data_IF_456837692062
#
_entry.id   IF_456837692062
#
_cell.length_a   1.000
_cell.length_b   1.000
_cell.length_c   1.000
_cell.angle_alpha   90.00
_cell.angle_beta   90.00
_cell.angle_gamma   90.00
#
_symmetry.space_group_name_H-M   'P 1'
#
loop_
_entity.id
_entity.type
_entity.pdbx_description
1 polymer ?
#
# COMPACT_ATOMS: atom_id res chain seq x y z
N UNK A 1 -39.49 -13.70 -16.61
CA UNK A 1 -39.59 -12.61 -15.89
C UNK A 1 -38.77 -13.43 -14.61
N UNK A 2 -37.49 -13.59 -14.54
CA UNK A 2 -36.66 -13.98 -12.81
C UNK A 2 -36.08 -12.90 -12.53
N UNK A 3 -35.98 -11.99 -11.68
CA UNK A 3 -34.92 -10.75 -11.27
C UNK A 3 -34.15 -11.26 -10.61
N UNK A 4 -32.83 -11.42 -11.12
CA UNK A 4 -31.50 -11.24 -10.42
C UNK A 4 -30.82 -10.11 -9.08
N UNK A 5 -32.05 -10.57 -8.20
CA UNK A 5 -31.29 -10.03 -7.01
C UNK A 5 -29.66 -9.94 -6.90
N UNK A 6 -29.28 -8.77 -7.04
CA UNK A 6 -28.18 -8.35 -6.60
C UNK A 6 -27.66 -8.27 -5.39
N UNK A 7 -27.20 -9.68 -4.64
CA UNK A 7 -26.66 -9.91 -3.51
C UNK A 7 -25.20 -9.04 -3.71
N UNK A 8 -25.38 -7.78 -2.75
CA UNK A 8 -24.02 -7.36 -2.51
C UNK A 8 -24.12 -7.94 -1.36
N UNK A 9 -22.79 -9.03 -1.26
CA UNK A 9 -22.16 -9.33 -0.39
C UNK A 9 -21.25 -8.03 0.38
N UNK A 10 -21.49 -7.09 0.79
CA UNK A 10 -21.02 -6.43 1.90
C UNK A 10 -20.02 -6.66 3.10
N UNK A 11 -18.88 -7.53 2.79
CA UNK A 11 -17.72 -7.99 3.46
C UNK A 11 -18.02 -6.95 4.97
N UNK A 12 -18.42 -7.63 5.89
CA UNK A 12 -18.47 -6.67 7.14
C UNK A 12 -17.48 -6.62 7.59
N UNK A 13 -16.50 -5.13 7.46
CA UNK A 13 -15.29 -4.53 7.82
C UNK A 13 -15.86 -4.09 9.61
N UNK A 14 -17.32 -3.92 9.78
CA UNK A 14 -18.10 -4.17 11.14
C UNK A 14 -17.39 -6.01 11.74
N UNK A 15 -17.13 -6.69 10.99
CA UNK A 15 -17.34 -8.19 11.71
C UNK A 15 -15.49 -8.41 12.00
N UNK A 16 -14.91 -7.72 11.12
CA UNK A 16 -13.44 -7.52 12.01
C UNK A 16 -12.75 -6.96 12.87
N UNK A 17 -13.74 -5.91 13.27
CA UNK A 17 -13.52 -5.08 14.62
C UNK A 17 -13.95 -6.03 15.41
N UNK A 18 -14.62 -7.04 15.78
CA UNK A 18 -15.39 -8.03 16.46
C UNK A 18 -14.53 -9.24 17.17
N UNK A 19 -13.62 -9.62 16.46
CA UNK A 19 -12.44 -10.72 16.74
C UNK A 19 -10.93 -10.21 17.32
N UNK A 20 -11.42 -10.29 19.24
CA UNK A 20 -10.08 -9.70 19.83
C UNK A 20 -9.27 -11.03 19.96
N UNK A 21 -8.71 -10.41 19.43
CA UNK A 21 -6.82 -10.55 19.89
C UNK A 21 -6.08 -9.36 18.50
N UNK A 22 -6.47 -8.28 18.67
CA UNK A 22 -5.64 -7.51 18.28
C UNK A 22 -4.80 -7.08 19.36
N UNK A 23 -3.60 -7.52 19.20
CA UNK A 23 -2.27 -7.14 19.82
C UNK A 23 -2.38 -5.47 20.03
N UNK A 24 -2.59 -4.73 21.10
CA UNK A 24 -2.77 -3.59 21.12
C UNK A 24 -1.26 -2.62 20.45
N UNK A 25 -1.31 -1.48 19.84
CA UNK A 25 -0.15 -0.85 19.82
C UNK A 25 0.82 -0.98 20.86
N UNK A 26 2.05 -1.22 20.36
CA UNK A 26 3.02 -0.94 21.53
C UNK A 26 3.06 0.06 22.12
N UNK A 27 3.71 0.32 23.08
CA UNK A 27 3.87 1.29 23.94
C UNK A 27 4.86 2.24 23.34
N UNK A 28 4.69 3.56 23.40
CA UNK A 28 5.75 4.37 23.11
C UNK A 28 7.55 3.84 23.31
N UNK A 29 7.70 3.75 24.99
CA UNK A 29 8.54 3.42 25.35
C UNK A 29 9.11 2.05 24.61
N UNK A 30 8.55 1.28 23.74
CA UNK A 30 9.18 0.42 23.48
C UNK A 30 9.83 0.34 22.01
N UNK A 31 9.88 1.93 21.32
CA UNK A 31 10.68 2.76 20.44
C UNK A 31 11.65 2.96 20.79
N UNK A 32 12.97 3.11 19.62
CA UNK A 32 14.18 3.73 20.04
C UNK A 32 13.85 4.99 20.07
N UNK A 33 15.07 5.61 20.18
CA UNK A 33 14.60 7.59 20.16
C UNK A 33 14.50 8.08 19.36
N UNK A 34 15.18 7.52 18.24
CA UNK A 34 14.86 7.91 16.73
C UNK A 34 13.91 7.18 16.44
N UNK A 35 13.31 6.52 16.76
CA UNK A 35 11.98 5.91 16.44
C UNK A 35 10.79 6.78 16.82
N UNK A 36 10.46 6.83 18.43
CA UNK A 36 9.79 7.82 18.71
C UNK A 36 9.57 8.91 18.06
N UNK A 37 10.85 9.66 17.95
CA UNK A 37 10.91 10.81 17.10
C UNK A 37 10.25 11.12 15.77
N UNK A 38 10.34 9.95 15.13
CA UNK A 38 9.32 9.53 13.72
C UNK A 38 8.47 9.83 13.95
N UNK A 39 7.77 8.94 14.98
CA UNK A 39 6.19 8.62 15.28
C UNK A 39 5.28 9.92 15.85
N UNK A 40 6.01 10.67 16.77
CA UNK A 40 6.29 11.81 17.46
C UNK A 40 5.45 12.94 15.90
N UNK A 41 6.31 12.93 15.54
CA UNK A 41 6.65 14.00 14.39
C UNK A 41 5.28 13.63 13.29
N UNK A 42 5.24 12.43 12.58
CA UNK A 42 4.55 12.64 11.39
C UNK A 42 3.09 11.31 12.12
N UNK A 43 2.44 12.50 12.50
CA UNK A 43 1.32 12.02 13.09
C UNK A 43 0.03 11.95 11.42
N UNK A 44 -0.08 12.37 10.67
CA UNK A 44 -1.09 11.92 9.71
C UNK A 44 -0.68 11.64 8.37
N UNK A 45 -1.76 10.62 7.46
CA UNK A 45 -1.43 9.86 7.09
C UNK A 45 -0.28 10.48 5.62
N UNK A 46 -0.63 12.22 5.85
CA UNK A 46 0.11 13.60 4.72
C UNK A 46 1.39 13.70 4.99
N UNK A 47 1.61 13.62 6.36
CA UNK A 47 3.02 13.63 6.79
C UNK A 47 3.59 12.38 6.75
N UNK A 48 3.07 11.17 6.86
CA UNK A 48 4.35 9.63 6.66
C UNK A 48 4.20 10.14 5.19
N UNK A 49 3.12 9.98 4.44
CA UNK A 49 3.45 10.10 3.00
C UNK A 49 4.39 11.34 2.75
N UNK A 50 4.59 12.46 3.58
CA UNK A 50 6.07 13.31 2.62
C UNK A 50 6.86 12.29 2.86
N UNK A 51 7.07 12.31 4.58
CA UNK A 51 8.05 11.52 4.93
C UNK A 51 8.70 10.26 3.90
N UNK A 52 7.88 9.15 3.60
CA UNK A 52 7.96 8.07 2.79
C UNK A 52 8.49 8.53 1.47
N UNK A 53 8.21 9.63 0.83
CA UNK A 53 8.54 9.80 -0.55
C UNK A 53 9.96 10.55 -0.48
N UNK A 54 10.43 11.26 0.82
CA UNK A 54 11.58 11.66 1.03
C UNK A 54 12.69 10.35 1.45
N UNK A 55 12.22 9.63 1.63
CA UNK A 55 13.20 8.06 1.64
C UNK A 55 14.26 8.04 0.39
N UNK A 56 15.44 7.62 0.72
CA UNK A 56 15.38 6.67 -1.05
C UNK A 56 14.60 5.24 -1.10
N UNK A 57 14.74 4.84 -2.22
CA UNK A 57 13.72 3.89 -2.83
C UNK A 57 15.12 2.25 -2.78
N UNK A 58 14.33 1.35 -1.96
CA UNK A 58 14.78 0.20 -1.71
C UNK A 58 15.02 -0.78 -2.88
N UNK A 59 16.31 -0.74 -3.96
CA UNK A 59 16.09 -1.20 -5.03
C UNK A 59 16.33 -2.55 -4.61
N UNK A 60 16.82 -3.12 -3.85
CA UNK A 60 17.18 -4.74 -3.19
C UNK A 60 18.69 -5.24 -4.01
N UNK A 61 19.26 -4.61 -4.79
CA UNK A 61 20.76 -5.04 -5.66
C UNK A 61 21.43 -5.96 -4.75
N UNK A 62 21.77 -6.42 -3.57
CA UNK A 62 22.38 -7.15 -2.84
C UNK A 62 21.51 -8.47 -2.41
N UNK A 63 20.54 -8.24 -2.23
CA UNK A 63 19.34 -9.38 -2.09
C UNK A 63 18.11 -8.57 -1.54
N UNK A 64 17.04 -9.45 -1.44
CA UNK A 64 15.74 -9.13 -0.99
C UNK A 64 15.66 -9.19 0.33
N UNK A 65 14.76 -7.90 0.53
CA UNK A 65 14.15 -7.75 2.25
C UNK A 65 13.30 -7.34 2.49
N UNK A 66 12.57 -7.62 3.52
CA UNK A 66 11.47 -7.23 3.93
C UNK A 66 11.56 -6.47 5.64
N UNK A 67 11.66 -5.47 5.40
CA UNK A 67 12.35 -4.64 7.24
C UNK A 67 10.79 -4.25 7.56
N UNK A 68 10.82 -4.40 8.85
CA UNK A 68 10.07 -3.84 9.41
C UNK A 68 10.60 -2.09 9.49
N UNK A 69 9.37 -1.55 10.11
CA UNK A 69 9.48 0.31 10.71
C UNK A 69 11.13 0.56 11.40
N UNK A 70 11.54 -0.72 12.35
CA UNK A 70 12.59 -0.43 12.98
C UNK A 70 14.08 -1.04 11.69
N UNK A 71 13.68 -1.98 10.73
CA UNK A 71 15.07 -1.62 9.77
C UNK A 71 15.06 -0.57 9.33
N UNK A 72 14.06 0.27 8.49
CA UNK A 72 13.68 0.80 7.74
C UNK A 72 14.39 1.98 8.11
N UNK A 73 14.13 2.15 9.54
CA UNK A 73 14.73 3.56 10.52
C UNK A 73 16.71 3.38 10.21
N UNK A 74 16.50 1.91 10.91
CA UNK A 74 18.04 1.84 10.94
C UNK A 74 19.04 2.35 9.36
N UNK A 75 18.49 1.61 8.13
CA UNK A 75 18.52 1.52 6.81
C UNK A 75 18.44 2.44 5.98
N UNK A 76 17.37 3.66 6.21
CA UNK A 76 16.67 4.77 5.99
C UNK A 76 16.57 4.84 4.33
N UNK A 77 15.90 3.82 3.91
CA UNK A 77 15.49 3.31 2.54
C UNK A 77 14.43 2.18 2.87
N UNK A 78 13.06 2.16 1.78
CA UNK A 78 12.25 1.10 2.08
C UNK A 78 11.68 1.35 -0.06
N UNK A 79 11.20 -0.50 -0.45
CA UNK A 79 10.22 -0.17 -0.91
C UNK A 79 9.21 -0.18 -0.62
N UNK A 80 7.95 -0.64 -1.41
CA UNK A 80 6.66 -0.55 -1.35
C UNK A 80 6.14 -1.59 0.17
N UNK A 81 6.28 -2.46 0.20
CA UNK A 81 6.01 -3.70 1.34
C UNK A 81 6.20 -2.73 2.47
N UNK A 82 7.94 -2.45 2.49
CA UNK A 82 9.09 -1.89 3.59
C UNK A 82 7.80 -0.89 4.34
N UNK A 83 7.66 0.26 3.39
CA UNK A 83 6.67 1.77 3.25
C UNK A 83 5.72 1.67 4.05
N UNK A 84 4.98 0.51 3.34
CA UNK A 84 3.61 0.47 4.05
C UNK A 84 3.49 -0.30 5.45
N UNK A 85 4.41 -1.51 5.61
CA UNK A 85 4.85 -1.47 7.05
C UNK A 85 5.07 -0.24 8.06
N UNK A 86 6.13 0.46 7.79
CA UNK A 86 6.45 2.29 8.60
C UNK A 86 5.06 2.90 8.39
N UNK A 87 4.14 3.11 7.45
CA UNK A 87 3.28 3.37 7.36
C UNK A 87 1.95 2.88 8.46
N UNK A 88 1.91 1.88 8.54
CA UNK A 88 0.47 0.93 9.58
C UNK A 88 1.45 1.23 11.08
N UNK A 89 2.78 0.99 11.29
CA UNK A 89 3.62 1.43 12.46
C UNK A 89 3.15 2.74 13.38
N UNK A 90 3.83 3.79 12.23
CA UNK A 90 3.28 5.04 12.72
C UNK A 90 2.22 5.27 12.95
N UNK A 91 1.30 5.39 11.80
CA UNK A 91 0.13 5.53 11.85
C UNK A 91 -0.94 4.62 13.21
N UNK A 92 -0.84 3.55 13.81
CA UNK A 92 -1.59 2.98 14.38
C UNK A 92 -0.91 3.82 15.62
N UNK A 93 0.29 4.03 15.99
CA UNK A 93 0.26 4.98 17.37
C UNK A 93 -0.88 6.03 17.70
N UNK A 94 -1.20 6.82 16.16
CA UNK A 94 -2.06 7.64 15.94
C UNK A 94 -3.77 7.44 15.69
N UNK A 95 -3.86 6.41 16.01
CA UNK A 95 -5.23 5.47 16.17
C UNK A 95 -5.64 5.34 14.93
N UNK A 96 -4.78 5.12 14.05
CA UNK A 96 -5.49 4.40 12.43
C UNK A 96 -5.15 3.06 12.82
N UNK A 97 -6.16 2.04 12.05
CA UNK A 97 -6.42 0.75 12.31
C UNK A 97 -4.72 0.40 10.97
N UNK A 98 -3.73 -0.78 11.36
CA UNK A 98 -2.75 -1.06 10.50
C UNK A 98 -3.32 -1.89 9.02
N UNK A 99 -4.25 -1.17 8.60
CA UNK A 99 -4.72 -2.01 7.04
C UNK A 99 -3.75 -2.08 6.22
N UNK A 100 -3.19 -3.03 5.30
CA UNK A 100 -2.85 -3.15 4.17
C UNK A 100 -3.82 -3.52 2.79
N UNK A 101 -3.39 -2.27 2.25
CA UNK A 101 -4.58 -2.78 1.03
C UNK A 101 -3.29 -3.58 -0.29
N UNK A 102 -3.55 -4.53 -0.59
CA UNK A 102 -2.27 -5.08 -1.74
C UNK A 102 -3.26 -5.31 -3.02
N UNK A 103 -2.65 -4.77 -4.09
CA UNK A 103 -2.78 -4.53 -4.96
C UNK A 103 -2.39 -6.09 -6.47
N UNK A 104 -2.93 -6.61 -6.63
CA UNK A 104 -2.27 -7.94 -6.92
C UNK A 104 -2.09 -7.62 -8.81
N UNK A 105 -0.80 -7.90 -9.24
CA UNK A 105 -0.73 -7.96 -10.35
C UNK A 105 -0.71 -8.78 -11.41
N UNK A 106 -1.09 -8.99 -13.02
CA UNK A 106 -1.00 -10.31 -13.58
C UNK A 106 0.68 -10.49 -14.11
N UNK A 107 1.74 -10.05 -13.83
CA UNK A 107 2.88 -10.12 -13.99
C UNK A 107 3.59 -10.85 -12.37
N UNK A 108 3.04 -10.68 -11.48
CA UNK A 108 2.92 -11.18 -9.97
C UNK A 108 3.82 -9.81 -9.14
N UNK A 109 4.28 -9.03 -10.09
CA UNK A 109 4.94 -7.45 -9.23
C UNK A 109 3.93 -6.81 -8.77
N UNK A 110 3.20 -7.18 -7.32
CA UNK A 110 2.43 -7.01 -6.80
C UNK A 110 2.89 -5.90 -5.90
N UNK A 111 2.15 -4.53 -5.33
CA UNK A 111 1.91 -3.43 -4.99
C UNK A 111 1.16 -3.03 -3.72
N UNK A 112 1.75 -3.14 -2.47
CA UNK A 112 1.40 -2.94 -1.03
C UNK A 112 1.41 -2.06 -0.73
N UNK A 113 0.02 -1.01 -0.44
CA UNK A 113 -0.33 0.13 0.29
C UNK A 113 -0.53 0.26 1.46
N UNK A 114 -0.67 0.86 2.78
CA UNK A 114 -1.40 1.27 3.81
C UNK A 114 -2.76 1.98 3.24
N UNK A 115 -3.52 1.20 3.83
CA UNK A 115 -4.88 1.77 3.82
C UNK A 115 -5.24 2.70 4.97
N UNK A 116 -6.00 3.35 4.94
CA UNK A 116 -6.79 4.58 5.70
C UNK A 116 -8.24 5.39 5.17
N UNK A 117 -8.72 5.43 6.14
CA UNK A 117 -10.29 6.18 6.04
C UNK A 117 -10.04 7.11 6.90
N UNK A 118 -10.45 8.36 6.20
CA UNK A 118 -11.00 9.86 7.30
C UNK A 118 -11.96 10.19 6.24
N UNK A 119 -12.94 10.67 7.38
CA UNK A 119 -13.84 11.47 6.77
C UNK A 119 -15.46 10.82 6.44
N UNK A 120 -15.36 9.01 6.44
CA UNK A 120 -15.89 8.73 5.42
C UNK A 120 -15.37 7.96 3.83
N UNK A 121 -13.93 8.78 4.09
CA UNK A 121 -13.25 8.25 2.73
C UNK A 121 -11.90 7.69 2.75
N UNK A 122 -12.06 6.82 1.40
CA UNK A 122 -10.88 5.61 1.67
C UNK A 122 -9.72 6.84 1.00
N UNK A 123 -8.42 6.62 1.56
CA UNK A 123 -7.30 6.97 0.49
C UNK A 123 -5.82 5.49 1.33
N UNK A 124 -4.68 6.28 0.69
CA UNK A 124 -3.33 5.09 0.82
C UNK A 124 -2.39 6.32 1.11
N UNK A 125 -1.32 5.63 1.51
CA UNK A 125 0.04 5.83 1.91
C UNK A 125 1.39 4.88 1.34
N UNK A 126 1.67 5.62 0.42
CA UNK A 126 2.55 4.36 -0.46
C UNK A 126 4.08 5.03 -1.18
N UNK A 127 4.79 3.87 -0.96
CA UNK A 127 6.03 4.36 -1.83
C UNK A 127 6.24 3.41 -2.85
N UNK A 128 6.88 4.03 -3.61
CA UNK A 128 7.33 3.57 -5.16
C UNK A 128 7.85 3.74 -6.38
N UNK A 129 8.78 3.22 -6.96
CA UNK A 129 9.83 3.93 -8.07
C UNK A 129 9.03 4.99 -8.67
N UNK A 130 7.97 4.24 -9.42
CA UNK A 130 7.33 5.38 -9.93
C UNK A 130 6.29 6.57 -9.06
N UNK A 131 6.03 7.58 -9.71
CA UNK A 131 5.14 8.64 -8.69
C UNK A 131 3.79 7.94 -9.12
N UNK A 132 3.12 7.51 -10.07
CA UNK A 132 1.80 7.05 -10.61
C UNK A 132 1.32 5.98 -9.33
N UNK A 133 2.22 5.28 -8.72
CA UNK A 133 2.34 4.41 -7.62
C UNK A 133 2.26 4.66 -6.37
N UNK A 134 2.13 6.23 -5.83
CA UNK A 134 2.10 7.02 -4.82
C UNK A 134 0.93 6.56 -3.79
N UNK A 135 0.69 7.17 -2.89
CA UNK A 135 -0.49 7.52 -2.63
C UNK A 135 -1.92 8.19 -2.75
N UNK A 136 -2.72 8.00 -2.08
CA UNK A 136 -4.15 8.41 -2.03
C UNK A 136 -4.90 9.20 -1.61
N UNK A 137 -4.72 10.83 -1.76
CA UNK A 137 -6.11 11.54 -1.13
C UNK A 137 -7.19 10.80 -0.39
N UNK A 138 -7.30 11.11 0.77
CA UNK A 138 -8.69 10.21 1.42
C UNK A 138 -10.12 11.06 0.29
N UNK A 139 -10.14 10.68 -0.94
CA UNK A 139 -11.22 11.04 -1.82
C UNK A 139 -12.63 10.24 -2.03
N UNK A 140 -11.98 8.91 -2.10
CA UNK A 140 -12.82 7.38 -2.73
C UNK A 140 -14.01 7.09 -1.68
N UNK A 141 -15.01 6.58 -2.25
CA UNK A 141 -16.02 6.63 -1.32
C UNK A 141 -16.22 4.86 -1.16
N UNK A 142 -14.98 4.15 -1.96
CA UNK A 142 -15.16 2.57 -1.66
C UNK A 142 -13.80 2.05 -2.77
N UNK A 143 -13.20 1.42 -1.95
CA UNK A 143 -11.98 1.02 -1.78
C UNK A 143 -11.91 0.06 -3.70
N UNK A 144 -12.84 -0.19 -4.29
CA UNK A 144 -12.98 0.15 -5.84
C UNK A 144 -12.37 0.74 -6.22
N UNK A 145 -13.12 2.00 -6.26
CA UNK A 145 -12.93 3.26 -7.00
C UNK A 145 -11.46 3.51 -6.21
N UNK A 146 -10.88 3.29 -4.86
CA UNK A 146 -9.84 3.80 -4.81
C UNK A 146 -8.35 2.71 -5.96
N UNK A 147 -8.94 1.91 -5.81
CA UNK A 147 -7.93 0.55 -6.76
C UNK A 147 -7.96 0.99 -8.15
N UNK A 148 -8.56 1.39 -8.42
CA UNK A 148 -9.53 1.59 -10.07
C UNK A 148 -8.64 3.42 -10.47
N UNK A 149 -8.09 4.02 -9.17
CA UNK A 149 -7.50 4.91 -9.32
C UNK A 149 -5.99 4.85 -9.87
N UNK A 150 -5.67 3.60 -9.37
CA UNK A 150 -4.01 3.03 -9.55
C UNK A 150 -4.13 1.68 -11.21
N UNK A 151 -4.97 1.42 -11.95
CA UNK A 151 -5.44 1.03 -13.11
C UNK A 151 -4.56 1.52 -13.99
N UNK A 152 -4.58 2.93 -14.42
CA UNK A 152 -3.63 3.36 -15.19
C UNK A 152 -1.96 3.52 -14.88
N UNK A 153 -2.14 4.47 -13.86
CA UNK A 153 -0.30 4.65 -13.57
C UNK A 153 0.36 3.34 -13.33
N UNK A 154 -0.72 1.82 -13.35
CA UNK A 154 -0.10 0.60 -12.81
C UNK A 154 0.45 -0.30 -14.35
N UNK A 155 0.19 0.66 -15.35
CA UNK A 155 0.91 -0.39 -16.82
C UNK A 155 2.12 0.30 -17.05
N UNK A 156 2.62 -0.88 -17.07
CA UNK A 156 4.29 -0.64 -17.15
C UNK A 156 4.32 -1.67 -18.78
N UNK A 157 5.36 -2.06 -18.92
CA UNK A 157 5.91 -3.55 -19.98
C UNK A 157 5.18 -4.62 -19.33
N UNK A 158 4.43 -5.12 -18.30
CA UNK A 158 3.91 -6.40 -18.32
C UNK A 158 2.89 -6.24 -17.17
N UNK A 159 2.98 -4.86 -16.55
CA UNK A 159 1.89 -4.83 -14.93
C UNK A 159 0.46 -4.52 -15.60
N UNK A 160 -0.16 -5.01 -14.54
CA UNK A 160 -1.68 -4.59 -14.67
C UNK A 160 -2.40 -5.28 -13.34
N UNK A 161 -3.07 -4.18 -13.23
CA UNK A 161 -3.62 -4.61 -11.82
C UNK A 161 -4.67 -5.83 -12.27
N UNK A 162 -5.06 -7.29 -12.01
CA UNK A 162 -5.84 -7.64 -12.18
C UNK A 162 -6.61 -7.88 -10.87
N UNK A 163 -6.53 -8.06 -9.34
CA UNK A 163 -6.24 -8.07 -8.55
C UNK A 163 -6.86 -7.04 -7.07
N UNK A 164 -7.30 -7.31 -5.97
CA UNK A 164 -6.70 -6.50 -4.53
C UNK A 164 -7.14 -7.32 -3.63
N UNK A 165 -6.42 -7.50 -2.37
CA UNK A 165 -6.95 -8.05 -1.16
C UNK A 165 -6.98 -6.46 -0.21
N UNK A 166 -7.78 -6.75 1.21
CA UNK A 166 -7.15 -6.11 2.37
C UNK A 166 -7.10 -7.08 3.59
N UNK A 167 -5.74 -6.54 4.06
CA UNK A 167 -5.87 -7.12 5.47
C UNK A 167 -5.53 -6.29 6.66
N UNK A 168 -6.12 -6.50 8.10
CA UNK A 168 -5.55 -5.94 9.29
C UNK A 168 -4.03 -6.90 9.34
N UNK A 169 -3.11 -6.27 9.69
CA UNK A 169 -1.81 -6.93 9.97
C UNK A 169 -2.08 -7.62 11.57
N UNK A 170 -3.15 -7.01 12.24
CA UNK A 170 -2.99 -7.44 13.70
C UNK A 170 -3.68 -8.85 13.71
N UNK A 171 -4.21 -9.33 12.51
CA UNK A 171 -5.35 -11.03 12.22
C UNK A 171 -4.50 -11.40 11.63
N UNK A 172 -3.85 -11.29 10.50
CA UNK A 172 -3.11 -11.40 9.46
C UNK A 172 -1.34 -12.23 9.58
N UNK A 173 -1.08 -11.19 10.38
CA UNK A 173 0.20 -11.72 11.17
C UNK A 173 0.38 -11.87 12.30
N UNK A 174 1.31 -13.08 13.28
CA UNK A 174 1.04 -13.36 14.49
C UNK A 174 2.78 -12.78 14.70
N UNK A 175 3.17 -12.67 14.09
CA UNK A 175 5.14 -12.15 14.87
C UNK A 175 4.96 -10.30 14.62
N UNK A 176 6.10 -10.07 15.28
CA UNK A 176 6.67 -8.79 15.77
C UNK A 176 6.72 -7.54 14.38
N UNK A 177 6.05 -7.68 13.76
CA UNK A 177 5.79 -6.90 12.56
C UNK A 177 6.42 -5.47 12.49
N UNK A 178 6.01 -4.86 13.77
CA UNK A 178 6.19 -3.31 13.93
C UNK A 178 7.48 -3.44 14.42
N UNK A 179 8.54 -4.64 15.33
CA UNK A 179 9.54 -3.98 16.28
C UNK A 179 10.95 -4.64 15.88
N UNK A 180 10.47 -6.12 14.76
CA UNK A 180 11.61 -7.24 14.79
C UNK A 180 13.02 -6.36 14.13
N UNK A 181 13.77 -6.95 14.32
CA UNK A 181 15.14 -6.24 13.73
C UNK A 181 15.75 -6.88 12.77
N UNK A 182 15.11 -7.96 11.98
CA UNK A 182 15.04 -8.95 11.14
C UNK A 182 13.97 -8.88 10.15
N UNK A 183 14.06 -9.21 8.90
CA UNK A 183 12.98 -9.66 7.99
C UNK A 183 11.33 -9.68 8.16
N UNK A 184 10.69 -9.40 7.70
CA UNK A 184 9.30 -9.78 8.33
C UNK A 184 8.40 -10.53 6.96
N UNK A 185 9.07 -11.79 6.26
CA UNK A 185 8.25 -12.38 5.64
C UNK A 185 7.44 -13.31 5.39
N UNK A 186 6.69 -12.94 6.95
CA UNK A 186 5.39 -13.78 7.23
C UNK A 186 4.45 -12.78 6.97
N UNK A 187 4.68 -11.47 6.72
CA UNK A 187 3.47 -10.43 6.18
C UNK A 187 3.68 -10.70 5.10
N UNK A 188 4.25 -10.48 3.90
CA UNK A 188 4.60 -11.66 2.70
C UNK A 188 3.62 -12.37 2.48
N UNK A 189 3.81 -13.65 3.25
CA UNK A 189 3.20 -14.78 2.69
C UNK A 189 1.78 -14.74 3.63
N UNK A 190 1.21 -13.83 4.36
CA UNK A 190 0.03 -13.83 4.87
C UNK A 190 -0.62 -12.79 3.72
N UNK A 191 -0.30 -11.93 3.09
CA UNK A 191 -0.80 -10.80 1.69
C UNK A 191 -0.65 -12.25 0.84
N UNK A 192 -0.18 -12.70 0.08
CA UNK A 192 -0.04 -14.14 -0.65
C UNK A 192 -1.78 -14.89 -0.47
N UNK A 193 -1.57 -15.23 0.98
CA UNK A 193 -2.82 -16.46 1.51
C UNK A 193 -3.75 -15.38 1.44
N UNK A 194 -3.80 -14.01 2.09
CA UNK A 194 -5.58 -13.68 1.94
C UNK A 194 -6.21 -13.33 0.78
N UNK A 195 -7.78 -13.35 0.76
CA UNK A 195 -8.59 -13.28 0.32
C UNK A 195 -8.10 -12.46 -0.82
N UNK A 196 -8.32 -12.72 -2.04
CA UNK A 196 -8.25 -11.26 -3.15
C UNK A 196 -9.55 -11.35 -4.39
N UNK A 197 -10.06 -9.95 -4.41
CA UNK A 197 -11.24 -9.64 -5.15
C UNK A 197 -10.49 -9.49 -6.71
N UNK A 198 -11.40 -10.10 -7.78
CA UNK A 198 -10.84 -10.14 -9.07
C UNK A 198 -11.12 -8.65 -9.80
N UNK A 199 -10.71 -7.83 -10.47
CA UNK A 199 -10.68 -6.44 -10.74
C UNK A 199 -10.73 -6.86 -12.14
N UNK A 200 -11.82 -6.45 -12.74
CA UNK A 200 -11.67 -6.19 -14.31
C UNK A 200 -11.86 -4.79 -14.79
N UNK A 201 -10.97 -5.06 -15.33
CA UNK A 201 -10.58 -3.50 -16.60
C UNK A 201 -10.70 -3.69 -17.93
N UNK A 202 -10.89 -2.59 -18.24
CA UNK A 202 -10.65 -2.66 -19.81
C UNK A 202 -9.71 -2.68 -21.13
N UNK A 203 -9.80 -4.03 -21.67
CA UNK A 203 -8.72 -4.28 -22.67
C UNK A 203 -8.43 -3.30 -23.04
N UNK A 204 -9.11 -2.85 -23.86
CA UNK A 204 -8.82 -1.39 -25.03
C UNK A 204 -8.08 -0.34 -24.29
N UNK A 205 -8.57 0.10 -22.68
CA UNK A 205 -7.91 1.20 -22.39
C UNK A 205 -6.48 1.03 -21.45
N UNK A 206 -6.15 -0.93 -20.97
CA UNK A 206 -4.88 -1.13 -20.60
C UNK A 206 -4.30 -1.22 -22.10
N UNK A 207 -4.17 -1.20 -23.53
CA UNK A 207 -3.84 -1.36 -24.90
C UNK A 207 -2.94 -0.06 -24.99
N UNK A 208 -4.46 0.97 -24.99
CA UNK A 208 -4.25 2.48 -24.81
C UNK A 208 -2.16 2.87 -23.58
N UNK A 209 -2.87 2.43 -22.49
CA UNK A 209 -2.30 2.72 -21.50
C UNK A 209 -0.96 1.83 -21.94
N UNK A 210 -0.45 1.05 -22.41
CA UNK A 210 1.10 0.19 -22.61
C UNK A 210 1.34 0.71 -24.09
N UNK A 211 0.90 1.31 -24.87
CA UNK A 211 1.24 1.88 -25.76
C UNK A 211 1.89 3.59 -25.17
N UNK A 212 1.07 4.31 -24.67
CA UNK A 212 1.37 5.29 -24.14
C UNK A 212 2.81 5.26 -22.98
N UNK A 213 2.94 4.00 -22.41
CA UNK A 213 4.03 3.83 -21.98
C UNK A 213 5.23 3.58 -22.97
N UNK A 214 5.23 2.60 -23.51
CA UNK A 214 6.03 2.48 -24.07
C UNK A 214 6.78 3.94 -25.22
N UNK A 215 5.62 4.46 -26.08
CA UNK A 215 6.47 5.65 -26.43
C UNK A 215 6.83 6.72 -25.42
N UNK A 216 6.56 6.80 -24.05
CA UNK A 216 7.49 7.52 -23.02
C UNK A 216 8.17 6.86 -22.87
N UNK A 217 8.86 5.78 -22.51
CA UNK A 217 9.83 4.37 -22.24
C UNK A 217 10.78 4.76 -23.76
N UNK A 218 10.51 5.06 -25.01
CA UNK A 218 11.50 5.20 -26.27
C UNK A 218 11.91 6.69 -25.98
N UNK A 219 11.39 7.54 -25.38
CA UNK A 219 11.91 9.10 -24.87
C UNK A 219 12.59 8.79 -23.94
N UNK A 220 12.19 8.44 -23.01
CA UNK A 220 12.83 8.20 -21.76
C UNK A 220 13.23 6.67 -21.43
N UNK A 221 14.61 6.51 -22.05
CA UNK A 221 14.70 4.97 -21.35
C UNK A 221 14.73 4.68 -19.51
N UNK A 222 15.83 5.70 -18.81
CA UNK A 222 15.31 5.56 -17.48
C UNK A 222 14.60 6.74 -16.87
N UNK A 223 14.57 6.56 -15.50
CA UNK A 223 13.86 7.60 -14.07
C UNK A 223 12.81 6.71 -14.49
N UNK A 224 12.13 7.78 -13.18
CA UNK A 224 10.52 6.80 -13.09
C UNK A 224 9.54 7.79 -14.14
N UNK A 225 8.87 6.70 -14.49
CA UNK A 225 7.15 7.29 -14.85
C UNK A 225 6.68 8.32 -14.56
N UNK A 226 6.34 9.24 -15.29
CA UNK A 226 5.86 10.53 -14.73
C UNK A 226 4.54 11.68 -15.90
N UNK A 227 4.39 10.67 -16.70
CA UNK A 227 2.84 11.14 -17.85
C UNK A 227 1.96 11.29 -17.63
N UNK A 228 1.27 10.59 -16.17
CA UNK A 228 0.15 10.65 -15.40
C UNK A 228 -0.44 12.17 -15.64
N UNK A 229 -1.67 12.33 -15.50
CA UNK A 229 -2.38 13.42 -16.11
C UNK A 229 -2.66 13.23 -13.82
N UNK A 230 -2.81 14.93 -13.63
CA UNK A 230 -2.90 15.10 -12.08
C UNK A 230 -2.21 14.40 -10.81
N UNK A 231 -0.97 14.16 -11.43
CA UNK A 231 -0.25 13.36 -10.48
C UNK A 231 -0.01 14.59 -8.27
N UNK A 232 0.40 15.44 -9.20
CA UNK A 232 0.37 16.64 -8.20
C UNK A 232 -0.54 16.41 -7.07
N UNK A 233 -1.88 16.16 -7.14
CA UNK A 233 -3.52 16.18 -6.97
C UNK A 233 -3.43 14.56 -6.16
N UNK A 234 -2.61 13.94 -6.33
CA UNK A 234 -2.59 12.48 -5.37
C UNK A 234 -2.70 12.59 -4.06
N UNK A 235 -1.41 13.18 -3.87
CA UNK A 235 -1.16 13.03 -1.88
C UNK A 235 0.44 14.53 -1.65
#
# INVERSE_FOLDING_TARGET
MRALLALDFLFPVERLVKMKIATAAPALEAFRPKERGIIERYRTPQQVQNFLRALPYNWERQRETLRTFRGVVKHWKAHCLEAALVAATVLEQHGYPPLLLDLESQDKLDHVLFLFRRRGRWGTVARSRDFGLHGRKPVFRTIRQLVMSYADPYVDGSGRVVGYGVGDLRTIVRGHWRLSPGDMWEVERALIRMPHRALQSSDRRYEFMLRQFRAFRERHPTGPVNFYAGQSSWM
#
